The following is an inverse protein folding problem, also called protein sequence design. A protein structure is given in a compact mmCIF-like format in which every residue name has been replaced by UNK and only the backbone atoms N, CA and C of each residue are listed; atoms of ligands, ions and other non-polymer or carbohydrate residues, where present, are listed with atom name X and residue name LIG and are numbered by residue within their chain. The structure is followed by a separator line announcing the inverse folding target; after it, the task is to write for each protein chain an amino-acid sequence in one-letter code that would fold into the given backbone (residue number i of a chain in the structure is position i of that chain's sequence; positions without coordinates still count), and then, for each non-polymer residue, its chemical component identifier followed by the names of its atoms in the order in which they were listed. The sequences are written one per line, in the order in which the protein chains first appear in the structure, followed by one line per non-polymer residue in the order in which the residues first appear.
data_IF_179148456875
#
_entry.id   IF_179148456875
#
_cell.length_a   1.000
_cell.length_b   1.000
_cell.length_c   1.000
_cell.angle_alpha   90.00
_cell.angle_beta   90.00
_cell.angle_gamma   90.00
#
_symmetry.space_group_name_H-M   'P 1'
#
loop_
_entity.id
_entity.type
_entity.pdbx_description
1 polymer ?
#
# COMPACT_ATOMS: atom_id res chain seq x y z
N UNK A 1 18.37 -13.07 7.34
CA UNK A 1 19.27 -13.09 7.41
C UNK A 1 20.33 -12.71 6.60
N UNK A 2 20.42 -13.68 5.95
CA UNK A 2 21.00 -14.95 4.82
C UNK A 2 21.51 -14.00 3.60
N UNK A 3 20.11 -13.60 2.75
CA UNK A 3 19.87 -12.92 1.91
C UNK A 3 20.80 -11.75 1.59
N UNK A 4 21.11 -10.49 2.88
CA UNK A 4 21.66 -10.07 2.59
C UNK A 4 22.98 -9.76 2.18
N UNK A 5 23.17 -11.13 2.51
CA UNK A 5 24.94 -11.31 2.06
C UNK A 5 25.11 -11.70 0.51
N UNK A 6 24.04 -11.91 0.26
CA UNK A 6 23.73 -12.31 -1.37
C UNK A 6 23.60 -11.05 -2.41
N UNK A 7 22.68 -9.48 -1.79
CA UNK A 7 22.45 -8.86 -2.31
C UNK A 7 23.62 -7.55 -2.59
N UNK A 8 23.59 -7.43 -4.09
CA UNK A 8 24.70 -6.18 -4.12
C UNK A 8 24.09 -5.00 -3.55
N UNK A 9 25.51 -4.42 -2.86
CA UNK A 9 25.86 -2.97 -2.71
C UNK A 9 25.52 -1.98 -3.67
N UNK A 10 24.15 -1.02 -3.75
CA UNK A 10 24.12 -0.14 -4.86
C UNK A 10 25.09 1.05 -4.53
N UNK A 11 25.96 0.72 -5.23
CA UNK A 11 26.80 2.04 -5.42
C UNK A 11 26.40 3.50 -5.74
N UNK A 12 26.37 4.73 -5.02
CA UNK A 12 25.64 5.52 -5.82
C UNK A 12 24.22 5.97 -5.92
N UNK A 13 23.77 4.86 -4.94
CA UNK A 13 22.08 4.80 -5.06
C UNK A 13 22.22 4.49 -3.20
N UNK A 14 21.01 5.71 -2.66
CA UNK A 14 20.27 5.92 -1.55
C UNK A 14 18.51 5.55 -1.99
N UNK A 15 18.11 4.46 -0.58
CA UNK A 15 16.45 4.30 -1.17
C UNK A 15 16.60 4.46 0.87
N UNK A 16 15.56 4.86 1.21
CA UNK A 16 14.85 5.44 2.77
C UNK A 16 14.00 4.79 2.83
N UNK A 17 13.33 4.11 3.85
CA UNK A 17 11.43 4.01 3.80
C UNK A 17 11.42 4.26 5.23
N UNK A 18 11.83 5.38 5.84
CA UNK A 18 11.67 5.77 7.16
C UNK A 18 10.17 6.08 7.91
N UNK A 19 9.90 5.21 8.94
CA UNK A 19 8.71 5.29 9.38
C UNK A 19 8.29 6.88 9.68
N UNK A 20 7.54 7.20 9.33
CA UNK A 20 6.68 8.76 9.50
C UNK A 20 6.83 9.23 10.78
N UNK A 21 6.61 10.18 11.49
CA UNK A 21 5.57 10.84 12.80
C UNK A 21 4.24 11.24 12.40
N UNK A 22 3.42 11.48 13.25
CA UNK A 22 2.08 11.89 12.66
C UNK A 22 2.16 13.32 12.84
N UNK A 23 1.29 13.94 11.67
CA UNK A 23 1.40 15.50 11.16
C UNK A 23 0.12 15.73 10.33
N UNK A 24 -0.20 16.93 10.55
CA UNK A 24 -1.30 17.39 9.61
C UNK A 24 -0.47 17.40 8.11
N UNK A 25 -0.87 17.16 6.96
CA UNK A 25 -0.35 17.35 5.43
C UNK A 25 -0.96 18.31 4.73
N UNK A 26 -0.54 19.56 4.92
CA UNK A 26 -1.39 20.52 3.74
C UNK A 26 -1.11 19.88 2.50
N UNK A 27 -0.58 19.25 1.94
CA UNK A 27 -0.68 18.75 0.76
C UNK A 27 -1.91 17.65 0.11
N UNK A 28 -2.89 17.30 1.23
CA UNK A 28 -3.55 16.16 0.98
C UNK A 28 -4.76 16.86 2.05
N UNK A 29 -4.55 17.84 2.85
CA UNK A 29 -5.66 18.33 3.34
C UNK A 29 -5.90 17.53 4.43
N UNK A 30 -5.40 16.35 5.36
CA UNK A 30 -5.54 15.75 6.56
C UNK A 30 -4.63 15.46 7.34
N UNK A 31 -4.95 15.00 8.41
CA UNK A 31 -4.18 14.26 9.31
C UNK A 31 -3.37 13.16 9.06
N UNK A 32 -1.69 12.87 8.74
CA UNK A 32 -1.40 12.04 7.96
C UNK A 32 -0.67 10.78 9.46
N UNK A 33 -1.01 9.99 9.77
CA UNK A 33 -0.84 8.80 10.74
C UNK A 33 0.17 7.82 10.40
N UNK A 34 1.62 7.48 10.86
CA UNK A 34 2.15 6.55 10.11
C UNK A 34 1.56 5.11 10.36
N UNK A 35 1.63 4.24 9.22
CA UNK A 35 0.51 3.19 8.89
C UNK A 35 1.87 1.80 8.82
N UNK A 36 1.56 1.12 9.99
CA UNK A 36 2.47 -0.04 9.51
C UNK A 36 2.29 -1.09 8.84
N UNK A 37 2.65 -0.62 7.41
CA UNK A 37 2.09 -2.30 6.54
C UNK A 37 3.50 -2.73 5.77
N UNK A 38 3.44 -3.60 5.13
CA UNK A 38 4.42 -4.03 4.25
C UNK A 38 5.07 -3.13 3.32
N UNK A 39 3.80 -2.23 2.81
CA UNK A 39 4.26 -1.66 1.39
C UNK A 39 5.38 -1.10 1.56
N UNK A 40 6.05 -0.08 2.37
CA UNK A 40 7.31 0.46 2.30
C UNK A 40 8.16 -0.31 2.27
N UNK A 41 8.40 -1.77 2.63
CA UNK A 41 9.32 -2.40 2.23
C UNK A 41 9.43 -3.06 0.89
N UNK A 42 8.47 -3.14 0.56
CA UNK A 42 8.20 -3.32 -1.34
C UNK A 42 8.51 -2.52 -1.67
N UNK A 43 7.66 -1.14 -1.66
CA UNK A 43 7.87 0.27 -2.45
C UNK A 43 9.85 0.19 -2.28
N UNK A 44 10.55 0.16 -1.25
CA UNK A 44 11.85 0.42 -0.86
C UNK A 44 12.57 -0.73 -1.61
N UNK A 45 12.64 -2.09 -1.73
CA UNK A 45 13.03 -3.34 -2.62
C UNK A 45 12.87 -2.54 -4.09
N UNK A 46 11.86 -2.24 -4.77
CA UNK A 46 11.32 -2.01 -6.07
C UNK A 46 12.68 -0.93 -6.89
N UNK A 47 12.44 0.09 -5.82
CA UNK A 47 13.35 1.31 -5.63
C UNK A 47 15.02 0.87 -5.89
N UNK A 48 15.29 -0.06 -4.92
CA UNK A 48 16.30 -0.73 -4.90
C UNK A 48 16.74 -1.19 -6.30
N UNK A 49 15.83 -1.54 -7.12
CA UNK A 49 16.08 -2.72 -8.04
C UNK A 49 15.86 -2.00 -9.14
N UNK A 50 14.95 -0.60 -9.35
CA UNK A 50 14.73 -0.05 -10.73
C UNK A 50 15.24 1.39 -10.68
N UNK A 51 16.03 1.60 -11.73
CA UNK A 51 16.55 2.84 -11.97
C UNK A 51 15.78 4.12 -12.12
N UNK A 52 14.44 3.80 -12.64
CA UNK A 52 13.50 4.93 -12.37
C UNK A 52 12.92 5.59 -11.04
N UNK A 53 13.36 5.18 -10.23
CA UNK A 53 13.13 6.00 -8.90
C UNK A 53 14.15 7.07 -8.55
N UNK A 54 14.99 7.00 -9.23
CA UNK A 54 16.51 7.86 -9.48
C UNK A 54 17.66 7.30 -8.06
N UNK A 55 18.47 8.33 -8.05
CA UNK A 55 19.76 7.91 -6.90
C UNK A 55 19.52 8.29 -5.61
N UNK A 56 18.45 9.05 -5.28
CA UNK A 56 18.08 9.24 -3.64
C UNK A 56 17.10 8.99 -3.65
N UNK A 57 16.26 8.14 -3.04
CA UNK A 57 14.67 7.67 -3.01
C UNK A 57 14.45 7.47 -1.67
N UNK A 58 13.38 8.11 -1.46
CA UNK A 58 12.40 8.42 0.23
C UNK A 58 10.71 8.18 -0.36
N UNK A 59 10.71 7.11 0.57
CA UNK A 59 8.92 6.91 0.92
C UNK A 59 8.60 6.45 2.31
N UNK A 60 7.46 7.26 2.81
CA UNK A 60 6.45 7.17 3.70
C UNK A 60 5.04 6.86 3.73
N UNK A 61 4.85 5.98 4.65
CA UNK A 61 3.06 5.43 4.25
C UNK A 61 2.39 5.92 5.45
N UNK A 62 1.09 6.49 4.95
CA UNK A 62 0.53 6.95 6.37
C UNK A 62 -0.80 6.83 5.71
N UNK A 63 -1.93 6.19 6.66
CA UNK A 63 -3.09 6.64 6.72
C UNK A 63 -3.96 8.01 6.88
N UNK A 64 -4.77 8.27 6.41
CA UNK A 64 -5.04 9.75 6.00
C UNK A 64 -6.09 9.96 6.39
N UNK A 65 -6.57 10.83 7.73
CA UNK A 65 -8.01 10.84 8.28
C UNK A 65 -8.26 12.40 8.30
N UNK A 66 -9.34 12.54 8.66
CA UNK A 66 -9.56 13.92 7.83
C UNK A 66 -9.69 14.88 9.34
N UNK A 67 -10.23 14.30 10.57
CA UNK A 67 -10.17 14.99 11.32
C UNK A 67 -9.34 14.65 12.59
N UNK A 68 -8.67 16.18 13.14
CA UNK A 68 -7.84 15.52 14.62
C UNK A 68 -8.46 14.72 15.73
N UNK A 69 -9.99 14.93 16.10
CA UNK A 69 -10.58 14.00 16.79
C UNK A 69 -10.09 12.21 16.57
N UNK A 70 -10.52 12.04 15.55
CA UNK A 70 -10.42 10.39 14.56
C UNK A 70 -9.01 10.31 14.98
N UNK A 71 -7.93 11.20 14.43
CA UNK A 71 -6.08 10.97 14.25
C UNK A 71 -6.13 10.54 15.63
N UNK A 72 -6.32 10.92 17.17
CA UNK A 72 -6.37 10.79 18.29
C UNK A 72 -6.76 9.85 18.81
N UNK A 73 -8.17 9.77 18.38
CA UNK A 73 -8.88 8.74 18.97
C UNK A 73 -9.18 7.49 18.64
N UNK A 74 -8.69 7.20 16.84
CA UNK A 74 -8.84 6.02 16.64
C UNK A 74 -7.57 5.23 16.94
N UNK A 75 -6.30 5.34 17.01
CA UNK A 75 -5.01 4.93 17.76
C UNK A 75 -5.53 4.55 18.81
N UNK A 76 -5.85 5.20 20.00
CA UNK A 76 -6.61 4.82 21.27
C UNK A 76 -7.39 3.53 21.25
N UNK A 77 -8.71 3.78 20.42
CA UNK A 77 -9.18 2.68 20.36
C UNK A 77 -8.95 1.64 19.51
N UNK A 78 -8.07 1.52 18.71
CA UNK A 78 -7.43 0.37 18.30
C UNK A 78 -6.53 -0.71 19.49
N UNK A 79 -5.82 0.57 20.14
CA UNK A 79 -4.78 0.07 21.61
C UNK A 79 -5.54 -0.59 22.47
N UNK A 80 -6.68 0.10 22.83
CA UNK A 80 -7.75 -0.79 23.88
C UNK A 80 -8.43 -1.59 23.04
N UNK A 81 -8.91 -1.85 22.15
CA UNK A 81 -9.11 -3.45 21.38
C UNK A 81 -8.28 -4.26 21.55
N UNK A 82 -6.96 -4.30 21.37
CA UNK A 82 -5.76 -5.14 21.12
C UNK A 82 -5.41 -5.62 22.78
N UNK A 83 -5.58 -4.44 23.45
CA UNK A 83 -5.55 -4.99 25.07
C UNK A 83 -6.16 -5.41 25.77
N UNK A 84 -7.74 -5.49 25.14
CA UNK A 84 -8.68 -6.57 25.18
C UNK A 84 -8.88 -7.88 24.85
N UNK A 85 -8.37 -8.03 23.59
CA UNK A 85 -8.54 -9.06 23.04
C UNK A 85 -7.09 -9.99 23.61
N UNK A 86 -6.12 -9.70 24.70
CA UNK A 86 -5.17 -10.57 25.40
C UNK A 86 -5.90 -10.96 26.07
N UNK A 87 -7.36 -10.49 27.03
CA UNK A 87 -8.36 -10.37 27.88
C UNK A 87 -8.69 -11.99 27.56
N UNK A 88 -9.08 -13.55 27.76
CA UNK A 88 -9.62 -14.74 27.29
C UNK A 88 -10.90 -14.61 26.98
N UNK A 89 -11.53 -13.89 28.05
CA UNK A 89 -12.89 -14.00 28.15
C UNK A 89 -13.68 -12.43 27.61
N UNK A 90 -12.87 -11.69 27.17
CA UNK A 90 -12.99 -10.45 26.13
C UNK A 90 -12.69 -10.93 24.97
N UNK A 91 -11.80 -11.86 24.61
CA UNK A 91 -11.23 -12.17 22.92
C UNK A 91 -12.52 -13.22 22.45
N UNK A 92 -13.05 -14.30 23.43
CA UNK A 92 -14.06 -15.01 23.39
C UNK A 92 -15.70 -14.25 22.40
N UNK A 93 -15.56 -13.52 23.59
CA UNK A 93 -16.61 -12.87 23.74
C UNK A 93 -16.71 -12.01 21.86
N UNK A 94 -15.63 -11.18 21.45
CA UNK A 94 -15.24 -10.71 20.47
C UNK A 94 -15.29 -11.59 19.41
N UNK A 95 -14.82 -13.07 19.48
CA UNK A 95 -14.93 -13.72 18.46
C UNK A 95 -16.28 -14.77 17.97
N UNK A 96 -16.98 -14.90 19.20
CA UNK A 96 -17.79 -15.46 19.37
C UNK A 96 -19.44 -14.34 18.99
N UNK A 97 -18.86 -13.35 18.40
CA UNK A 97 -19.78 -12.23 17.70
C UNK A 97 -19.47 -12.04 15.97
N UNK A 98 -18.27 -12.20 15.84
CA UNK A 98 -18.01 -12.43 14.30
C UNK A 98 -17.14 -13.50 13.86
N UNK A 99 -17.48 -14.23 13.54
CA UNK A 99 -17.60 -15.46 12.82
C UNK A 99 -16.27 -15.30 11.86
N UNK A 100 -15.27 -15.93 11.70
CA UNK A 100 -14.15 -15.66 10.64
C UNK A 100 -15.02 -16.76 9.53
N UNK A 101 -14.43 -16.10 8.61
CA UNK A 101 -14.88 -16.66 7.10
C UNK A 101 -16.28 -16.21 6.62
N UNK A 102 -17.31 -15.73 7.19
CA UNK A 102 -18.50 -15.08 6.42
C UNK A 102 -18.06 -13.52 5.51
N UNK A 103 -17.02 -13.01 5.92
CA UNK A 103 -16.35 -12.09 5.53
C UNK A 103 -17.69 -10.73 5.24
N UNK A 104 -17.71 -9.50 4.81
CA UNK A 104 -18.61 -8.56 4.31
C UNK A 104 -19.99 -8.94 3.25
N UNK A 105 -20.79 -8.80 3.26
CA UNK A 105 -22.37 -9.24 2.13
C UNK A 105 -21.91 -8.35 1.15
N UNK A 106 -22.74 -8.70 -0.18
CA UNK A 106 -22.62 -8.33 -1.43
C UNK A 106 -23.12 -6.52 -1.68
N UNK A 107 -23.77 -6.29 -0.53
CA UNK A 107 -23.91 -4.98 -0.80
C UNK A 107 -23.17 -4.09 0.25
N UNK A 108 -22.20 -4.42 0.91
CA UNK A 108 -21.43 -3.99 1.63
C UNK A 108 -20.04 -4.12 1.00
N UNK A 109 -19.39 -4.91 -0.08
CA UNK A 109 -18.90 -4.82 -0.94
C UNK A 109 -19.21 -4.13 -1.62
N UNK A 110 -20.42 -3.90 -2.57
CA UNK A 110 -20.84 -2.75 -3.25
C UNK A 110 -20.33 -1.25 -3.03
N UNK A 111 -20.44 -0.79 -1.94
CA UNK A 111 -21.04 0.61 -1.22
C UNK A 111 -19.11 0.76 -0.60
N UNK A 112 -18.36 -0.41 -0.55
CA UNK A 112 -16.93 -0.12 -0.24
C UNK A 112 -16.17 0.73 -1.44
N UNK A 113 -15.09 1.15 -0.97
CA UNK A 113 -14.43 1.99 -2.30
C UNK A 113 -12.86 2.19 -1.52
N UNK A 114 -11.61 2.37 -2.36
CA UNK A 114 -10.68 2.91 -1.63
C UNK A 114 -10.07 3.82 -2.54
N UNK A 115 -9.64 4.75 -1.68
CA UNK A 115 -8.35 5.98 -2.70
C UNK A 115 -6.88 5.91 -2.08
N UNK A 116 -6.19 5.55 -2.87
CA UNK A 116 -4.85 6.17 -2.32
C UNK A 116 -4.17 7.54 -3.07
N UNK A 117 -3.91 8.34 -2.58
CA UNK A 117 -2.61 9.34 -3.03
C UNK A 117 -1.72 9.33 -2.79
N UNK A 118 -1.10 9.21 -4.21
CA UNK A 118 0.63 9.26 -3.84
C UNK A 118 1.00 10.86 -3.89
N UNK A 119 1.62 11.71 -3.28
CA UNK A 119 2.45 13.04 -3.72
C UNK A 119 4.19 12.45 -3.63
N UNK A 120 4.40 12.78 -4.98
CA UNK A 120 6.10 12.29 -5.23
C UNK A 120 6.81 13.65 -5.61
N UNK A 121 8.11 13.89 -5.35
CA UNK A 121 8.96 15.21 -5.32
C UNK A 121 10.01 14.51 -5.97
N UNK A 122 10.51 15.53 -7.07
CA UNK A 122 11.83 14.91 -7.75
C UNK A 122 11.73 15.87 -8.90
N UNK A 123 13.44 16.16 -9.19
CA UNK A 123 13.52 17.20 -10.28
C UNK A 123 13.16 18.52 -10.45
N UNK A 124 12.92 19.22 -9.32
CA UNK A 124 12.13 20.28 -9.36
C UNK A 124 10.78 20.27 -9.45
N UNK A 125 9.68 19.08 -9.64
CA UNK A 125 8.50 19.19 -9.54
C UNK A 125 7.84 18.45 -8.85
N UNK A 126 6.58 18.95 -8.60
CA UNK A 126 5.35 17.89 -7.69
C UNK A 126 4.36 17.16 -8.69
N UNK A 127 4.43 15.99 -7.82
CA UNK A 127 3.41 15.19 -8.70
C UNK A 127 2.15 14.69 -7.36
N UNK A 128 0.52 14.85 -7.41
CA UNK A 128 -0.16 13.67 -7.35
C UNK A 128 -0.54 13.31 -8.23
N UNK A 129 -0.65 11.81 -8.06
CA UNK A 129 -1.20 10.50 -8.37
C UNK A 129 -2.31 9.87 -7.19
N UNK A 130 -3.31 9.45 -8.38
CA UNK A 130 -4.37 8.61 -6.92
C UNK A 130 -4.67 7.61 -7.86
N UNK A 131 -4.50 5.99 -6.87
CA UNK A 131 -5.36 4.85 -7.49
C UNK A 131 -6.53 5.02 -6.25
N UNK A 132 -7.34 4.20 -7.73
CA UNK A 132 -8.93 3.97 -6.81
C UNK A 132 -9.78 3.13 -7.49
N UNK A 133 -10.91 2.11 -6.11
CA UNK A 133 -11.46 0.99 -6.95
C UNK A 133 -12.61 0.71 -6.07
N UNK A 134 -12.90 -0.32 -6.22
CA UNK A 134 -14.30 -0.81 -5.18
C UNK A 134 -13.77 -1.38 -3.87
N UNK A 135 -14.42 -2.39 -3.55
CA UNK A 135 -13.74 -2.72 -2.23
C UNK A 135 -12.63 -2.86 -2.03
N UNK A 136 -11.66 -2.73 -1.22
CA UNK A 136 -10.38 -3.12 -0.63
C UNK A 136 -10.07 -4.36 -0.40
N UNK A 137 -11.12 -5.00 0.62
CA UNK A 137 -10.80 -6.04 1.02
C UNK A 137 -10.98 -7.59 0.59
N UNK A 138 -12.02 -7.44 -0.59
CA UNK A 138 -12.32 -8.73 -1.18
C UNK A 138 -12.60 -8.50 -2.72
N UNK A 139 -12.97 -7.48 -3.35
CA UNK A 139 -13.29 -7.45 -4.33
C UNK A 139 -11.85 -6.81 -5.41
N UNK A 140 -11.29 -5.84 -4.86
CA UNK A 140 -10.43 -5.27 -5.78
C UNK A 140 -9.18 -6.06 -5.19
N UNK A 141 -9.11 -6.83 -4.27
CA UNK A 141 -7.96 -7.67 -3.60
C UNK A 141 -7.67 -8.65 -4.44
N UNK A 142 -9.12 -9.54 -4.35
CA UNK A 142 -8.89 -11.20 -5.69
C UNK A 142 -8.90 -10.75 -7.04
N UNK A 143 -9.22 -9.62 -7.37
CA UNK A 143 -8.34 -8.98 -8.85
C UNK A 143 -7.16 -8.93 -9.20
N UNK A 144 -7.04 -7.55 -8.08
CA UNK A 144 -5.20 -7.93 -8.12
C UNK A 144 -4.51 -9.03 -7.99
N UNK A 145 -4.96 -9.82 -7.52
CA UNK A 145 -3.89 -11.13 -7.50
C UNK A 145 -4.38 -11.81 -9.02
N UNK A 146 -5.38 -12.08 -9.08
CA UNK A 146 -5.87 -12.92 -10.79
C UNK A 146 -5.40 -11.94 -11.45
N UNK A 147 -5.66 -10.77 -11.68
CA UNK A 147 -4.85 -10.15 -12.72
C UNK A 147 -3.37 -10.29 -13.01
N UNK A 148 -2.70 -10.27 -11.05
CA UNK A 148 -0.97 -10.64 -11.38
C UNK A 148 -0.75 -11.63 -11.99
N UNK A 149 -1.70 -13.02 -11.57
CA UNK A 149 -1.55 -14.53 -11.95
C UNK A 149 -1.31 -14.60 -13.49
N UNK A 150 -2.25 -14.05 -14.23
CA UNK A 150 -2.48 -14.33 -15.89
C UNK A 150 -1.03 -12.96 -15.96
N UNK A 151 -1.46 -11.97 -15.51
CA UNK A 151 0.22 -10.94 -16.45
C UNK A 151 1.20 -11.92 -16.37
N UNK A 152 1.49 -12.91 -14.98
CA UNK A 152 2.99 -13.64 -15.07
C UNK A 152 3.09 -14.92 -16.03
N UNK A 153 1.52 -15.41 -16.55
CA UNK A 153 1.10 -16.41 -17.31
C UNK A 153 1.24 -16.14 -18.67
N UNK A 154 0.86 -14.91 -18.98
CA UNK A 154 0.22 -14.91 -20.59
C UNK A 154 1.02 -13.51 -21.11
N UNK A 155 1.59 -12.40 -20.35
CA UNK A 155 2.10 -11.13 -20.59
C UNK A 155 3.50 -11.21 -21.20
N UNK A 156 4.20 -10.23 -21.88
CA UNK A 156 5.32 -10.45 -22.46
C UNK A 156 6.16 -9.42 -20.92
N UNK A 157 7.48 -10.22 -20.19
CA UNK A 157 7.57 -9.35 -19.35
C UNK A 157 9.25 -8.99 -19.00
N UNK A 158 9.48 -8.62 -18.06
CA UNK A 158 11.47 -8.48 -18.14
C UNK A 158 12.12 -10.05 -17.49
N UNK A 159 13.58 -10.52 -18.19
CA UNK A 159 13.46 -11.55 -17.78
C UNK A 159 14.44 -11.30 -16.69
N UNK A 160 13.56 -11.95 -15.37
CA UNK A 160 13.75 -12.30 -14.19
C UNK A 160 13.06 -13.25 -13.15
N UNK A 161 14.70 -13.65 -12.37
CA UNK A 161 13.50 -14.72 -11.25
C UNK A 161 14.37 -14.74 -10.19
N UNK A 162 13.29 -15.78 -9.40
CA UNK A 162 13.98 -15.08 -7.80
C UNK A 162 12.95 -14.80 -7.06
N UNK A 163 12.77 -13.92 -6.05
CA UNK A 163 11.72 -13.10 -4.89
C UNK A 163 11.92 -11.48 -5.45
N UNK A 164 11.55 -11.13 -6.58
CA UNK A 164 11.47 -10.00 -7.03
C UNK A 164 9.90 -9.34 -6.79
N UNK A 165 9.88 -8.06 -6.94
CA UNK A 165 8.57 -7.35 -6.37
C UNK A 165 7.68 -7.07 -7.78
N UNK A 166 6.25 -6.42 -7.71
CA UNK A 166 5.22 -6.67 -9.14
C UNK A 166 5.74 -5.81 -9.67
N UNK A 167 6.59 -4.56 -9.32
CA UNK A 167 7.35 -3.31 -9.98
C UNK A 167 8.04 -3.65 -10.83
N UNK A 168 9.25 -4.69 -10.34
CA UNK A 168 10.40 -5.22 -10.98
C UNK A 168 10.23 -6.42 -12.14
N UNK A 169 8.99 -7.78 -11.61
CA UNK A 169 8.80 -8.74 -12.43
C UNK A 169 7.43 -8.44 -13.63
N UNK A 170 6.71 -7.23 -12.97
CA UNK A 170 5.47 -6.77 -14.01
C UNK A 170 5.17 -5.32 -14.91
N UNK A 171 5.60 -4.50 -13.38
CA UNK A 171 5.64 -3.69 -13.91
C UNK A 171 4.28 -3.12 -14.94
N UNK A 172 4.96 -2.36 -16.11
CA UNK A 172 3.49 -1.41 -16.33
C UNK A 172 2.75 -2.15 -17.16
N UNK A 173 3.23 -3.93 -17.44
CA UNK A 173 2.30 -4.68 -17.98
C UNK A 173 1.00 -5.12 -16.72
N UNK A 174 1.27 -5.03 -15.79
CA UNK A 174 0.22 -5.23 -14.81
C UNK A 174 -0.19 -4.01 -14.62
N UNK A 175 0.23 -3.04 -14.78
CA UNK A 175 -0.69 -1.52 -14.61
C UNK A 175 -1.80 -1.61 -15.59
N UNK A 176 -1.17 -1.72 -16.96
CA UNK A 176 -2.30 -1.26 -18.07
C UNK A 176 -3.82 -3.01 -17.74
N UNK A 177 -3.01 -4.24 -17.29
CA UNK A 177 -3.68 -4.65 -16.42
C UNK A 177 -5.03 -4.65 -16.14
N UNK A 178 -4.18 -3.86 -14.39
CA UNK A 178 -5.11 -3.40 -13.50
C UNK A 178 -5.96 -2.02 -14.29
N UNK A 179 -5.55 -1.57 -15.21
CA UNK A 179 -6.64 -0.06 -15.75
C UNK A 179 -7.75 -0.81 -16.53
N UNK A 180 -7.88 -1.72 -17.33
CA UNK A 180 -8.19 -2.59 -18.29
C UNK A 180 -9.59 -3.35 -17.16
N UNK A 181 -9.02 -3.90 -16.02
CA UNK A 181 -9.75 -4.53 -15.19
C UNK A 181 -10.67 -3.49 -14.31
N UNK A 182 -10.82 -2.12 -14.49
CA UNK A 182 -11.63 -1.13 -13.85
C UNK A 182 -10.60 -0.40 -12.56
N UNK A 183 -9.29 -0.85 -12.20
CA UNK A 183 -9.26 0.06 -11.50
C UNK A 183 -8.72 1.37 -12.15
N UNK A 184 -8.81 2.39 -11.19
CA UNK A 184 -8.13 3.82 -11.67
C UNK A 184 -6.61 4.28 -11.31
N UNK A 185 -6.21 4.62 -12.11
CA UNK A 185 -4.46 5.19 -11.75
C UNK A 185 -5.02 6.88 -12.77
N UNK A 186 -4.70 7.54 -11.96
CA UNK A 186 -4.50 8.94 -12.74
C UNK A 186 -3.70 9.75 -12.23
N UNK A 187 -2.92 10.79 -13.03
CA UNK A 187 -2.47 12.17 -12.76
C UNK A 187 -3.65 13.24 -12.08
N UNK A 188 -3.65 13.01 -10.67
CA UNK A 188 -4.74 14.41 -10.36
C UNK A 188 -4.21 15.65 -9.93
N UNK A 189 -2.62 16.30 -10.33
CA UNK A 189 -2.19 17.49 -10.11
C UNK A 189 -0.91 17.35 -10.30
N UNK A 190 -0.29 18.26 -11.47
CA UNK A 190 1.64 18.48 -11.79
C UNK A 190 1.68 20.09 -11.06
N UNK A 191 2.28 20.44 -10.05
CA UNK A 191 2.66 21.50 -9.69
C UNK A 191 4.53 21.45 -9.88
#
# INVERSE_FOLDING_TARGET
RERRLHEPRLVGRRVRTPAGSPHFSGAVGTWALPLPTVDPTIVGRSARSLERYGPDFRYRHFASVKTLPMALGAPVAIGALVAAAQVEGAREWLMGRYEPGQGPDEDRRRRSWFTIRFVGEGGGRRVFTEVSGGDPGYGETAKILAESAVCLALDKLPETSGQVTTAVAMGDALLERLTAAGLRFRVAAVR
#
